data_IF_210289457789
#
_entry.id   IF_210289457789
#
_cell.length_a   1.000
_cell.length_b   1.000
_cell.length_c   1.000
_cell.angle_alpha   90.00
_cell.angle_beta   90.00
_cell.angle_gamma   90.00
#
_symmetry.space_group_name_H-M   'P 1'
#
loop_
_entity.id
_entity.type
_entity.pdbx_description
1 polymer ?
#
# COMPACT_ATOMS: atom_id res chain seq x y z
N UNK A 1 23.42 1.54 1.45
CA UNK A 1 21.81 1.84 1.81
C UNK A 1 21.91 3.14 1.71
N UNK A 2 20.92 3.56 1.28
CA UNK A 2 20.55 5.19 1.77
C UNK A 2 20.10 5.54 2.68
N UNK A 3 20.11 6.55 3.66
CA UNK A 3 19.80 7.21 5.11
C UNK A 3 18.20 7.22 5.15
N UNK A 4 17.81 6.63 6.02
CA UNK A 4 15.97 6.72 6.24
C UNK A 4 15.73 7.46 7.43
N UNK A 5 15.32 8.56 6.79
CA UNK A 5 14.67 9.66 8.14
C UNK A 5 13.43 9.22 8.31
N UNK A 6 12.97 9.13 9.90
CA UNK A 6 11.82 9.18 10.07
C UNK A 6 11.15 10.10 11.15
N UNK A 7 10.02 10.47 10.43
CA UNK A 7 9.43 11.33 11.73
C UNK A 7 7.98 11.43 11.76
N UNK A 8 7.81 11.52 13.40
CA UNK A 8 6.33 11.40 13.48
C UNK A 8 5.03 11.92 12.62
N UNK A 9 4.22 11.36 12.10
CA UNK A 9 2.92 12.17 11.88
C UNK A 9 2.45 12.97 12.27
N UNK A 10 2.28 14.24 11.83
CA UNK A 10 2.00 15.11 12.76
C UNK A 10 0.42 15.01 13.55
N UNK A 11 0.07 15.43 14.62
CA UNK A 11 -1.08 15.36 15.08
C UNK A 11 -1.53 16.78 15.36
N UNK A 12 -3.14 16.99 14.93
CA UNK A 12 -3.96 16.39 13.63
C UNK A 12 -2.66 16.36 12.45
N UNK A 13 -2.97 15.33 11.44
CA UNK A 13 -2.32 15.20 10.14
C UNK A 13 -3.19 15.96 9.47
N UNK A 14 -3.26 17.29 9.51
CA UNK A 14 -3.90 18.20 8.37
C UNK A 14 -2.92 18.09 7.08
N UNK A 15 -3.54 18.42 6.21
CA UNK A 15 -2.48 18.98 4.77
C UNK A 15 -1.65 19.85 5.02
N UNK A 16 -1.94 21.09 5.63
CA UNK A 16 -0.81 21.72 6.14
C UNK A 16 0.44 21.72 6.84
N UNK A 17 -0.06 20.64 8.11
CA UNK A 17 1.53 19.84 9.01
C UNK A 17 1.43 18.69 8.38
N UNK A 18 1.47 17.93 7.31
CA UNK A 18 1.94 16.94 6.62
C UNK A 18 3.07 17.41 5.76
N UNK A 19 2.24 18.60 4.83
CA UNK A 19 3.84 19.58 3.91
C UNK A 19 4.55 20.15 4.73
N UNK A 20 4.43 20.85 5.78
CA UNK A 20 5.34 21.19 6.48
C UNK A 20 6.63 19.84 7.27
N UNK A 21 6.24 18.80 7.10
CA UNK A 21 6.75 17.98 7.48
C UNK A 21 7.23 17.15 6.67
N UNK A 22 7.06 17.01 5.68
CA UNK A 22 8.14 16.49 4.29
C UNK A 22 8.75 17.87 3.92
N UNK A 23 8.36 19.00 4.44
CA UNK A 23 9.49 20.17 3.80
C UNK A 23 10.84 20.20 5.00
N UNK A 24 10.45 19.71 5.91
CA UNK A 24 11.77 19.03 6.89
C UNK A 24 12.30 18.17 5.90
N UNK A 25 12.18 16.75 5.74
CA UNK A 25 12.87 16.19 5.21
C UNK A 25 13.45 16.31 4.26
N UNK A 26 12.66 16.84 3.14
CA UNK A 26 13.79 17.70 2.09
C UNK A 26 14.59 18.65 2.00
N UNK A 27 14.65 19.33 3.15
CA UNK A 27 16.00 19.83 3.61
C UNK A 27 16.55 19.05 4.04
N UNK A 28 16.66 18.21 4.97
CA UNK A 28 17.51 17.77 5.69
C UNK A 28 17.94 17.05 4.96
N UNK A 29 17.70 16.07 3.75
CA UNK A 29 18.63 15.73 2.41
C UNK A 29 19.29 16.41 1.65
N UNK A 30 18.75 17.31 1.88
CA UNK A 30 19.08 18.50 0.62
C UNK A 30 19.03 18.20 -0.36
N UNK A 31 17.59 17.38 -0.83
CA UNK A 31 17.42 17.05 -1.79
C UNK A 31 16.60 17.79 -3.08
N UNK A 32 16.99 17.84 -4.53
CA UNK A 32 16.88 18.51 -5.46
C UNK A 32 16.41 17.44 -6.75
N UNK A 33 15.10 17.61 -7.10
CA UNK A 33 14.74 16.81 -8.10
C UNK A 33 12.91 16.10 -7.79
N UNK A 34 12.91 15.41 -8.79
CA UNK A 34 11.30 14.39 -8.72
C UNK A 34 10.75 13.96 -7.48
N UNK A 35 10.08 14.44 -6.58
CA UNK A 35 9.59 13.19 -5.59
C UNK A 35 8.20 12.34 -5.66
N UNK A 36 8.49 11.44 -5.39
CA UNK A 36 7.46 10.18 -5.09
C UNK A 36 7.04 10.48 -3.47
N UNK A 37 5.52 10.15 -3.35
CA UNK A 37 5.02 9.56 -2.14
C UNK A 37 3.66 8.89 -1.92
N UNK A 38 3.76 8.30 -1.38
CA UNK A 38 2.59 7.26 -1.03
C UNK A 38 2.20 7.58 0.03
N UNK A 39 0.38 7.72 -0.10
CA UNK A 39 -0.61 8.18 0.28
C UNK A 39 -1.51 7.10 0.94
N UNK A 40 -2.37 7.22 2.18
CA UNK A 40 -2.84 6.50 2.44
C UNK A 40 -4.47 6.35 2.32
N UNK A 41 -4.58 7.00 1.34
CA UNK A 41 -5.93 6.78 0.20
C UNK A 41 -6.01 6.80 -0.96
N UNK A 42 -7.59 6.49 -1.91
CA UNK A 42 -7.60 7.10 -3.34
C UNK A 42 -7.14 8.66 -3.60
N UNK A 43 -6.63 8.00 -4.79
CA UNK A 43 -6.15 9.39 -5.33
C UNK A 43 -6.47 9.74 -6.72
N UNK A 44 -6.77 10.53 -7.22
CA UNK A 44 -7.13 10.41 -8.58
C UNK A 44 -7.06 12.02 -8.85
N UNK A 45 -5.90 11.81 -10.30
CA UNK A 45 -4.91 12.96 -10.42
C UNK A 45 -4.39 14.05 -9.90
N UNK A 46 -4.07 13.24 -8.53
CA UNK A 46 -3.07 14.05 -7.35
C UNK A 46 -4.01 14.65 -6.58
N UNK A 47 -5.49 14.33 -6.68
CA UNK A 47 -6.59 15.10 -5.54
C UNK A 47 -7.20 13.62 -4.96
N UNK A 48 -6.90 14.24 -3.26
CA UNK A 48 -7.87 12.81 -2.57
C UNK A 48 -8.90 12.53 -2.42
N UNK A 49 -9.61 11.77 -2.59
CA UNK A 49 -11.01 11.37 -2.74
C UNK A 49 -11.55 11.08 -1.34
N UNK A 50 -10.24 10.53 -0.60
CA UNK A 50 -10.18 9.27 0.53
C UNK A 50 -9.30 9.83 1.68
N UNK A 51 -9.55 10.09 2.66
CA UNK A 51 -8.44 10.16 4.18
C UNK A 51 -8.81 9.60 5.27
N UNK A 52 -9.04 7.84 5.58
CA UNK A 52 -9.63 7.45 6.53
C UNK A 52 -8.85 7.94 7.79
N UNK A 53 -7.50 7.72 7.73
CA UNK A 53 -6.60 7.37 8.61
C UNK A 53 -5.70 8.89 8.79
N UNK A 54 -6.16 9.85 8.30
CA UNK A 54 -5.77 10.94 7.84
C UNK A 54 -6.58 11.88 8.47
N UNK A 55 -6.44 13.63 8.42
CA UNK A 55 -7.78 14.46 8.85
C UNK A 55 -8.66 14.65 7.63
N UNK A 56 -10.03 14.63 7.62
CA UNK A 56 -10.80 14.40 7.08
C UNK A 56 -10.93 16.01 5.84
N UNK A 57 -9.98 17.05 6.26
CA UNK A 57 -9.44 18.19 5.42
C UNK A 57 -9.15 17.75 4.07
N UNK A 58 -8.14 16.60 4.00
CA UNK A 58 -7.68 16.11 3.19
C UNK A 58 -8.37 15.93 1.68
N UNK A 59 -9.75 15.50 1.89
CA UNK A 59 -10.60 15.15 1.01
C UNK A 59 -11.07 16.07 -0.03
N UNK A 60 -10.52 16.57 -1.16
CA UNK A 60 -10.46 17.43 -2.65
C UNK A 60 -9.37 18.04 -1.95
N UNK A 61 -8.41 17.91 -1.75
CA UNK A 61 -7.55 18.68 -1.62
C UNK A 61 -6.41 17.92 -2.80
N UNK A 62 -5.76 18.44 -4.14
CA UNK A 62 -4.34 18.32 -4.51
C UNK A 62 -3.24 18.16 -3.83
N UNK A 63 -3.09 17.37 -3.67
CA UNK A 63 -1.68 16.98 -2.42
C UNK A 63 -0.06 16.88 -3.67
N UNK A 64 -0.44 16.77 -4.69
CA UNK A 64 0.67 16.93 -5.54
C UNK A 64 1.06 18.44 -5.62
N UNK A 65 -0.17 19.72 -5.61
CA UNK A 65 0.26 21.31 -5.88
C UNK A 65 0.69 21.41 -4.61
N UNK A 66 0.06 20.80 -3.17
CA UNK A 66 -0.01 21.17 -2.15
C UNK A 66 1.47 20.98 -1.57
N UNK A 67 2.87 19.89 -1.90
CA UNK A 67 3.73 19.24 -1.61
C UNK A 67 4.20 20.09 -2.50
N UNK A 68 4.20 20.52 -3.78
CA UNK A 68 5.40 21.67 -4.57
C UNK A 68 5.06 22.67 -4.48
N UNK A 69 4.19 23.32 -3.67
CA UNK A 69 3.85 24.68 -3.42
C UNK A 69 5.09 24.92 -1.73
N UNK A 70 4.87 23.68 -0.66
CA UNK A 70 5.60 24.02 0.40
C UNK A 70 7.12 23.71 0.26
N UNK A 71 7.78 22.60 -1.08
CA UNK A 71 8.66 22.45 -1.47
C UNK A 71 9.57 22.81 -2.56
N UNK A 72 9.10 23.23 -3.42
CA UNK A 72 9.29 23.90 -4.92
C UNK A 72 9.71 22.83 -5.75
N UNK A 73 9.52 21.51 -5.59
CA UNK A 73 9.82 20.12 -5.72
C UNK A 73 8.97 19.78 -6.80
N UNK A 74 8.94 19.14 -7.67
CA UNK A 74 7.74 18.32 -8.75
C UNK A 74 7.13 16.91 -7.49
N UNK A 75 6.24 16.67 -7.40
CA UNK A 75 5.71 15.74 -6.78
C UNK A 75 4.25 14.85 -7.12
N UNK A 76 4.91 13.58 -7.41
CA UNK A 76 3.61 12.66 -7.99
C UNK A 76 3.35 11.90 -6.48
N UNK A 77 2.31 11.39 -6.60
CA UNK A 77 1.17 11.24 -5.12
C UNK A 77 0.57 9.94 -5.58
N UNK A 78 0.63 8.88 -5.23
CA UNK A 78 0.33 7.51 -5.05
C UNK A 78 -0.32 6.60 -4.06
N UNK A 79 -1.39 6.02 -4.26
CA UNK A 79 -1.79 4.97 -3.28
C UNK A 79 -0.76 4.49 -2.42
N UNK A 80 -0.50 4.21 -1.57
CA UNK A 80 0.82 3.90 -0.77
C UNK A 80 0.63 1.89 -1.02
N UNK A 81 -0.27 0.92 -1.14
CA UNK A 81 -0.32 0.36 -1.82
C UNK A 81 -0.04 -0.07 -3.37
N UNK A 82 -0.56 0.97 -4.09
CA UNK A 82 -0.38 1.05 -5.14
C UNK A 82 1.57 1.47 -5.39
N UNK A 83 1.84 2.13 -4.73
CA UNK A 83 3.75 2.14 -4.33
C UNK A 83 4.34 1.01 -3.54
N UNK A 84 3.65 0.39 -2.95
CA UNK A 84 4.39 -1.11 -2.76
C UNK A 84 4.21 -2.04 -3.79
N UNK A 85 3.01 -2.16 -4.71
CA UNK A 85 2.95 -3.03 -5.62
C UNK A 85 3.99 -2.81 -6.96
N UNK A 86 3.85 -1.22 -7.27
CA UNK A 86 5.03 -0.99 -8.00
C UNK A 86 6.18 -1.35 -7.85
N UNK A 87 6.89 -1.55 -6.91
CA UNK A 87 8.21 -2.09 -6.36
C UNK A 87 8.19 -3.63 -6.46
N UNK A 88 7.39 -4.18 -5.71
CA UNK A 88 7.45 -5.73 -6.13
C UNK A 88 6.92 -6.32 -7.25
N UNK A 89 6.59 -5.27 -8.15
CA UNK A 89 5.99 -5.41 -9.96
C UNK A 89 7.58 -5.92 -10.34
N UNK A 90 8.48 -4.85 -10.14
CA UNK A 90 9.75 -4.21 -10.83
C UNK A 90 10.83 -4.94 -10.09
N UNK A 91 10.88 -5.13 -8.99
CA UNK A 91 12.13 -5.37 -8.12
C UNK A 91 11.65 -6.18 -7.36
N UNK A 92 10.55 -7.10 -6.83
CA UNK A 92 10.11 -7.73 -5.90
C UNK A 92 9.43 -9.50 -6.31
N UNK A 93 8.74 -9.88 -5.80
CA UNK A 93 8.00 -10.78 -6.25
C UNK A 93 7.29 -11.05 -7.32
N UNK A 94 6.57 -9.71 -7.72
CA UNK A 94 6.31 -9.97 -9.19
C UNK A 94 7.01 -9.87 -10.44
N UNK A 95 8.27 -9.66 -10.11
CA UNK A 95 9.39 -9.47 -11.17
C UNK A 95 9.35 -10.71 -12.40
N UNK A 96 9.19 -10.49 -13.24
CA UNK A 96 8.89 -11.01 -15.23
C UNK A 96 7.27 -11.40 -14.80
N UNK A 97 6.11 -11.48 -13.95
CA UNK A 97 4.69 -11.68 -14.22
C UNK A 97 4.33 -11.24 -15.39
N UNK A 98 3.87 -12.26 -15.96
CA UNK A 98 3.03 -11.05 -17.40
C UNK A 98 1.33 -11.41 -16.98
N UNK A 99 1.05 -12.36 -16.26
CA UNK A 99 -0.08 -12.10 -16.42
C UNK A 99 -1.42 -10.88 -15.53
N UNK A 100 -1.93 -11.48 -14.44
CA UNK A 100 -2.91 -10.71 -13.59
C UNK A 100 -1.87 -10.62 -12.53
N UNK A 101 -1.64 -9.98 -11.22
CA UNK A 101 -1.07 -9.42 -10.18
C UNK A 101 -1.51 -9.22 -8.98
N UNK A 102 -2.15 -9.72 -8.09
CA UNK A 102 -2.63 -8.88 -7.10
C UNK A 102 -1.73 -8.33 -5.83
N UNK A 103 -1.24 -7.57 -5.57
CA UNK A 103 -0.78 -7.03 -4.52
C UNK A 103 -1.75 -6.65 -3.12
N UNK A 104 -1.23 -7.60 -1.65
CA UNK A 104 -2.54 -7.08 -1.00
C UNK A 104 -1.41 -6.81 0.23
N UNK A 105 -1.57 -5.71 1.07
CA UNK A 105 -0.95 -5.19 1.97
C UNK A 105 -1.32 -5.56 3.34
N UNK A 106 -0.71 -6.27 4.20
CA UNK A 106 -2.06 -6.45 5.70
C UNK A 106 -1.08 -5.48 6.76
N UNK A 107 -1.80 -4.92 7.42
CA UNK A 107 -1.12 -3.63 8.49
C UNK A 107 -2.16 -2.92 8.94
N UNK A 108 -2.37 -1.56 9.37
CA UNK A 108 -3.82 -1.15 10.13
C UNK A 108 -4.92 -1.63 9.31
N UNK A 109 -5.23 -1.48 8.42
CA UNK A 109 -5.86 -1.93 7.41
C UNK A 109 -5.32 -2.81 6.78
N UNK A 110 -6.24 -2.71 5.24
CA UNK A 110 -5.81 -4.00 4.24
C UNK A 110 -5.77 -2.86 2.73
N UNK A 111 -4.48 -2.65 2.45
CA UNK A 111 -4.18 -1.98 1.36
C UNK A 111 -3.68 -3.22 -0.18
N UNK A 112 -4.68 -3.09 -1.53
CA UNK A 112 -4.43 -3.90 -2.04
C UNK A 112 -3.97 -2.95 -3.59
N UNK A 113 -3.23 -3.48 -4.84
CA UNK A 113 -3.31 -3.16 -6.35
C UNK A 113 -3.22 -4.10 -6.88
N UNK A 114 -3.76 -4.03 -8.09
CA UNK A 114 -3.82 -4.94 -9.17
C UNK A 114 -2.71 -4.30 -10.40
N UNK A 115 -2.41 -5.49 -10.81
CA UNK A 115 -1.28 -5.28 -12.57
C UNK A 115 -1.80 -5.99 -13.43
N UNK A 116 -1.97 -5.81 -14.38
CA UNK A 116 -2.28 -6.81 -15.87
C UNK A 116 -0.81 -6.56 -16.81
N UNK A 117 -0.58 -7.49 -16.75
CA UNK A 117 1.10 -7.12 -17.66
C UNK A 117 2.11 -6.38 -16.88
N UNK A 118 2.11 -6.49 -16.15
CA UNK A 118 2.90 -5.21 -15.27
C UNK A 118 2.24 -3.77 -14.87
N UNK A 119 1.32 -3.57 -15.79
CA UNK A 119 0.60 -2.33 -15.76
C UNK A 119 -0.25 -1.93 -14.33
N UNK A 120 -0.22 -1.08 -13.86
CA UNK A 120 -1.10 -1.06 -12.89
C UNK A 120 -2.34 -0.61 -13.10
N UNK A 121 -3.93 -1.12 -12.40
CA UNK A 121 -4.70 -0.54 -12.31
C UNK A 121 -5.08 -0.13 -10.77
N UNK A 122 -5.09 1.33 -10.95
CA UNK A 122 -4.81 2.21 -9.57
C UNK A 122 -6.11 2.40 -8.75
N UNK A 123 -5.61 2.70 -7.27
CA UNK A 123 -6.68 2.76 -6.48
C UNK A 123 -7.92 1.41 -6.01
N UNK A 124 -7.53 0.46 -6.40
CA UNK A 124 -8.25 -0.72 -5.64
C UNK A 124 -8.43 -0.89 -4.30
N UNK A 125 -9.25 -0.89 -3.53
CA UNK A 125 -9.82 -1.02 -1.79
C UNK A 125 -10.33 -2.39 -2.06
N UNK A 126 -9.76 -3.30 -2.07
CA UNK A 126 -10.11 -4.72 -1.38
C UNK A 126 -10.51 -5.08 -0.16
N UNK A 127 -9.77 -4.32 0.96
CA UNK A 127 -10.36 -4.20 1.94
C UNK A 127 -11.33 -4.10 2.63
N UNK A 128 -12.11 -2.81 2.12
CA UNK A 128 -13.88 -2.99 2.16
C UNK A 128 -14.55 -4.02 1.41
N UNK A 129 -14.18 -5.14 0.80
CA UNK A 129 -15.00 -6.33 0.52
C UNK A 129 -15.65 -6.66 1.55
N UNK A 130 -17.15 -7.06 1.40
CA UNK A 130 -17.65 -7.93 2.27
C UNK A 130 -17.15 -9.43 2.85
N UNK A 131 -16.36 -9.56 3.98
CA UNK A 131 -16.33 -10.84 4.32
C UNK A 131 -16.86 -11.14 5.94
N UNK A 132 -17.77 -12.24 5.81
CA UNK A 132 -18.20 -12.27 7.24
C UNK A 132 -19.27 -11.20 7.45
N UNK A 133 -20.01 -9.95 6.25
CA UNK A 133 -20.84 -9.40 6.78
C UNK A 133 -20.14 -7.96 7.03
N UNK A 134 -18.85 -8.21 7.37
CA UNK A 134 -18.25 -6.73 7.48
C UNK A 134 -17.03 -6.48 6.81
N UNK A 135 -16.42 -5.58 6.59
CA UNK A 135 -15.22 -5.19 5.73
C UNK A 135 -13.88 -6.65 6.32
N UNK A 136 -13.65 -6.39 5.12
CA UNK A 136 -12.64 -7.46 5.28
C UNK A 136 -10.90 -7.09 6.01
N UNK A 137 -11.06 -5.59 6.16
CA UNK A 137 -9.75 -5.22 6.94
C UNK A 137 -10.34 -5.74 8.34
N UNK A 138 -11.42 -5.28 8.85
CA UNK A 138 -11.53 -5.60 10.70
C UNK A 138 -11.42 -7.11 10.48
N UNK A 139 -10.92 -8.03 9.96
CA UNK A 139 -11.14 -9.62 9.89
C UNK A 139 -10.12 -10.01 9.71
N UNK A 140 -9.42 -9.35 8.48
CA UNK A 140 -8.14 -10.20 8.08
C UNK A 140 -6.71 -9.41 8.02
N UNK A 141 -7.04 -8.16 8.35
CA UNK A 141 -5.47 -7.06 8.79
C UNK A 141 -4.97 -7.74 10.05
N UNK A 142 -3.58 -7.28 9.82
CA UNK A 142 -2.63 -7.07 10.92
C UNK A 142 -3.18 -6.97 12.56
N UNK A 143 -3.97 -5.76 12.07
CA UNK A 143 -4.33 -4.83 13.73
C UNK A 143 -5.78 -5.83 13.91
N UNK A 144 -6.41 -6.53 12.86
CA UNK A 144 -7.72 -7.14 13.61
C UNK A 144 -7.16 -8.47 14.02
N UNK A 145 -5.81 -9.00 13.71
CA UNK A 145 -5.28 -10.05 14.81
C UNK A 145 -4.79 -9.34 16.04
N UNK A 146 -4.38 -8.31 16.31
CA UNK A 146 -3.84 -7.55 17.20
C UNK A 146 -4.75 -7.12 18.43
N UNK A 147 -5.54 -6.50 17.88
CA UNK A 147 -6.62 -6.39 18.85
C UNK A 147 -7.64 -7.45 19.68
N UNK A 148 -7.45 -8.69 18.91
CA UNK A 148 -8.48 -10.00 19.25
C UNK A 148 -7.31 -10.73 19.64
N UNK A 149 -6.13 -10.51 20.00
CA UNK A 149 -5.06 -11.31 20.74
C UNK A 149 -5.58 -12.88 20.17
N UNK A 150 -5.76 -12.61 18.31
CA UNK A 150 -5.56 -13.99 17.72
C UNK A 150 -4.27 -14.51 17.35
N UNK A 151 -4.00 -15.92 17.49
CA UNK A 151 -2.76 -16.92 17.23
C UNK A 151 -2.57 -17.07 15.51
N UNK A 152 -1.12 -16.76 15.60
CA UNK A 152 -0.97 -17.09 13.78
C UNK A 152 -1.54 -18.13 13.53
N UNK A 153 -2.53 -18.95 14.30
CA UNK A 153 -3.18 -20.02 13.22
C UNK A 153 -4.97 -19.47 12.92
N UNK A 154 -5.16 -18.87 14.50
CA UNK A 154 -6.27 -18.63 14.28
C UNK A 154 -6.51 -17.36 13.04
N UNK A 155 -5.98 -16.04 12.76
CA UNK A 155 -5.82 -15.35 12.13
C UNK A 155 -5.69 -16.18 10.87
N UNK A 156 -4.89 -17.02 10.42
CA UNK A 156 -4.41 -17.32 9.51
C UNK A 156 -5.67 -17.63 8.60
N UNK A 157 -6.64 -18.43 9.16
CA UNK A 157 -8.09 -18.90 8.65
C UNK A 157 -8.49 -17.77 8.06
N UNK A 158 -8.78 -16.42 8.52
CA UNK A 158 -9.72 -15.14 8.44
C UNK A 158 -8.61 -15.03 7.50
N UNK A 159 -7.45 -14.79 6.88
CA UNK A 159 -7.07 -14.66 6.13
C UNK A 159 -7.03 -15.17 4.78
N UNK A 160 -7.23 -16.60 4.80
CA UNK A 160 -7.22 -17.53 3.96
C UNK A 160 -9.68 -17.30 3.19
N UNK A 161 -10.23 -16.91 3.99
CA UNK A 161 -11.05 -16.79 3.67
C UNK A 161 -11.17 -15.62 2.44
N UNK A 162 -10.34 -14.62 3.09
CA UNK A 162 -10.29 -13.25 2.42
C UNK A 162 -9.61 -13.66 0.88
N UNK A 163 -8.22 -14.37 1.44
CA UNK A 163 -7.33 -14.91 -0.23
C UNK A 163 -8.17 -15.56 -1.15
N UNK A 164 -9.01 -16.45 -0.55
CA UNK A 164 -10.00 -17.43 -1.58
C UNK A 164 -11.44 -16.52 -2.26
N UNK A 165 -11.14 -15.30 -1.69
CA UNK A 165 -12.79 -14.38 -1.60
C UNK A 165 -12.08 -13.85 -3.42
N UNK A 166 -10.46 -12.96 -2.96
CA UNK A 166 -9.93 -12.43 -4.18
C UNK A 166 -9.59 -13.48 -5.08
N UNK A 167 -9.31 -14.23 -4.62
CA UNK A 167 -9.04 -15.57 -5.72
C UNK A 167 -10.08 -16.13 -6.49
N UNK A 168 -11.33 -15.98 -5.98
CA UNK A 168 -12.52 -16.08 -7.03
C UNK A 168 -12.84 -15.21 -7.59
N UNK A 169 -12.76 -13.63 -7.06
CA UNK A 169 -13.01 -12.64 -8.08
C UNK A 169 -12.54 -12.56 -9.05
N UNK A 170 -11.03 -12.44 -8.75
CA UNK A 170 -10.44 -11.78 -9.78
C UNK A 170 -9.93 -12.96 -10.54
N UNK A 171 -9.13 -14.02 -10.20
CA UNK A 171 -8.75 -14.90 -10.96
C UNK A 171 -7.04 -14.92 -11.16
N UNK A 172 -6.58 -14.29 -10.05
CA UNK A 172 -5.47 -13.85 -10.47
C UNK A 172 -4.24 -15.34 -10.73
N UNK A 173 -3.21 -14.63 -11.31
CA UNK A 173 -1.75 -15.41 -11.61
C UNK A 173 -1.09 -15.61 -10.39
N UNK A 174 -0.50 -14.55 -9.92
CA UNK A 174 -0.10 -14.50 -8.73
C UNK A 174 -0.79 -13.45 -7.52
N UNK A 175 -0.37 -14.01 -6.05
CA UNK A 175 -1.20 -12.86 -5.11
C UNK A 175 0.32 -12.33 -4.33
N UNK A 176 0.57 -11.68 -4.25
CA UNK A 176 1.87 -11.02 -3.02
C UNK A 176 1.60 -10.65 -1.88
N UNK A 177 1.85 -11.39 -0.68
CA UNK A 177 1.26 -10.25 0.67
C UNK A 177 2.42 -9.48 0.87
N UNK A 178 1.96 -8.50 1.21
CA UNK A 178 3.10 -7.29 2.03
C UNK A 178 2.40 -7.03 3.36
N UNK A 179 3.02 -6.01 3.82
CA UNK A 179 2.73 -5.30 5.08
C UNK A 179 3.82 -6.29 6.16
N UNK A 180 3.73 -5.15 7.47
CA UNK A 180 4.70 -5.75 8.58
C UNK A 180 4.58 -7.24 8.43
N UNK A 181 3.52 -8.09 8.63
CA UNK A 181 3.29 -9.35 9.12
C UNK A 181 3.74 -10.13 7.81
N UNK A 182 4.24 -9.98 7.06
CA UNK A 182 5.01 -10.89 5.85
C UNK A 182 6.39 -11.29 6.13
N UNK A 183 6.93 -10.69 6.93
CA UNK A 183 8.25 -10.34 7.72
C UNK A 183 8.41 -12.10 8.73
N UNK A 184 7.09 -12.12 8.45
CA UNK A 184 7.17 -13.69 9.27
C UNK A 184 5.73 -14.53 8.78
N UNK A 185 5.74 -14.78 7.69
CA UNK A 185 5.27 -15.25 6.17
C UNK A 185 5.45 -16.87 6.83
N UNK A 186 6.11 -17.39 7.06
CA UNK A 186 6.21 -18.77 7.58
C UNK A 186 5.36 -19.48 8.51
N UNK A 187 4.66 -17.98 9.83
CA UNK A 187 3.95 -18.75 10.78
C UNK A 187 2.77 -18.69 10.34
N UNK A 188 2.47 -18.10 9.17
CA UNK A 188 0.97 -18.17 8.68
C UNK A 188 0.89 -18.27 7.64
N UNK A 189 1.45 -17.60 6.32
CA UNK A 189 0.89 -17.94 4.89
C UNK A 189 0.72 -18.82 4.02
N UNK A 190 1.14 -20.29 4.78
CA UNK A 190 0.99 -21.92 4.29
C UNK A 190 -0.24 -22.25 4.58
N UNK A 191 -0.53 -21.89 5.74
CA UNK A 191 -1.81 -22.30 6.13
C UNK A 191 -3.24 -21.26 5.41
N UNK A 192 -2.88 -19.71 5.21
CA UNK A 192 -3.71 -18.72 4.63
C UNK A 192 -3.55 -19.59 2.98
N UNK A 193 -2.50 -19.33 2.43
CA UNK A 193 -2.45 -19.79 1.38
C UNK A 193 -3.62 -21.59 0.77
N UNK A 194 -3.75 -22.01 1.43
CA UNK A 194 -4.17 -24.00 1.30
C UNK A 194 -5.28 -23.51 0.63
N UNK A 195 -5.69 -23.76 -0.78
CA UNK A 195 -6.33 -24.14 -1.52
C UNK A 195 -6.85 -22.72 -2.61
N UNK A 196 -5.87 -21.79 -2.00
CA UNK A 196 -5.72 -20.63 -3.09
C UNK A 196 -5.47 -21.28 -4.79
N UNK A 197 -6.02 -21.19 -5.66
CA UNK A 197 -5.38 -21.47 -7.34
C UNK A 197 -4.60 -20.77 -7.06
N UNK A 198 -4.24 -19.53 -7.18
CA UNK A 198 -3.54 -18.27 -7.63
C UNK A 198 -2.30 -18.70 -7.03
N UNK A 199 -1.00 -18.52 -7.18
CA UNK A 199 0.32 -18.89 -6.66
C UNK A 199 0.19 -17.33 -5.41
N UNK A 200 0.12 -18.03 -3.94
CA UNK A 200 0.70 -16.76 -2.77
C UNK A 200 2.23 -16.70 -2.64
N UNK A 201 2.55 -15.81 -2.35
CA UNK A 201 3.53 -15.65 -2.06
C UNK A 201 3.99 -14.56 -1.15
N UNK A 202 5.31 -14.02 -0.19
CA UNK A 202 5.15 -12.96 0.80
C UNK A 202 6.22 -11.86 -0.37
N UNK A 203 5.54 -10.80 -0.18
CA UNK A 203 6.32 -9.48 -1.00
C UNK A 203 7.83 -9.40 0.20
N UNK A 204 8.37 -9.49 -1.50
CA UNK A 204 10.37 -9.12 -0.90
C UNK A 204 11.14 -7.81 -0.45
N UNK A 205 10.70 -7.15 -0.55
CA UNK A 205 10.86 -5.55 -0.66
C UNK A 205 10.50 -5.04 0.96
N UNK A 206 9.68 -5.75 1.88
CA UNK A 206 9.09 -5.91 2.91
C UNK A 206 8.87 -4.27 3.41
N UNK A 207 9.61 -3.81 4.52
CA UNK A 207 9.10 -2.25 4.63
C UNK A 207 9.61 -1.18 2.94
N UNK A 208 10.44 -1.33 2.82
CA UNK A 208 11.28 -0.95 1.36
C UNK A 208 10.25 -0.58 0.50
N UNK A 209 8.94 -1.37 0.38
CA UNK A 209 8.41 -1.30 -1.05
C UNK A 209 7.15 -0.03 -1.52
N UNK A 210 6.92 0.45 -0.19
CA UNK A 210 6.12 1.86 -0.88
C UNK A 210 7.37 3.17 -0.85
N UNK A 211 8.16 3.23 -0.16
CA UNK A 211 9.79 4.01 -0.84
C UNK A 211 9.88 3.42 -1.92
N UNK A 212 10.52 2.72 -2.45
CA UNK A 212 10.94 2.65 -3.55
C UNK A 212 9.83 2.25 -4.98
N UNK A 213 8.51 2.19 -4.87
CA UNK A 213 7.68 2.49 -5.37
C UNK A 213 7.13 3.75 -5.27
N UNK A 214 6.82 4.46 -4.54
CA UNK A 214 6.86 5.91 -4.69
C UNK A 214 8.00 6.79 -5.29
N UNK A 215 9.23 6.06 -5.37
CA UNK A 215 10.29 6.50 -5.82
C UNK A 215 10.46 6.40 -7.70
N UNK A 216 9.95 5.06 -7.78
CA UNK A 216 9.39 4.88 -9.45
C UNK A 216 8.40 5.89 -9.75
N UNK A 217 7.58 6.18 -8.97
CA UNK A 217 6.34 6.96 -9.59
C UNK A 217 6.83 8.21 -9.96
N UNK A 218 7.97 8.89 -9.58
CA UNK A 218 8.05 10.13 -9.02
C UNK A 218 8.57 10.82 -10.56
N UNK A 219 8.04 11.82 -11.01
CA UNK A 219 8.40 12.44 -12.47
C UNK A 219 7.21 11.45 -13.63
N UNK A 220 6.78 10.52 -13.10
CA UNK A 220 5.74 9.97 -14.75
C UNK A 220 4.63 10.03 -14.33
N UNK A 221 4.17 10.28 -15.22
CA UNK A 221 2.18 9.98 -15.48
C UNK A 221 2.01 8.96 -15.30
N UNK A 222 0.99 9.09 -13.90
CA UNK A 222 0.69 7.47 -13.82
C UNK A 222 -0.79 7.25 -14.46
N UNK A 223 -1.26 6.20 -14.95
CA UNK A 223 -2.66 5.97 -15.49
C UNK A 223 -3.88 6.85 -15.06
N UNK A 224 -4.78 7.62 -15.01
CA UNK A 224 -5.51 8.56 -14.73
C UNK A 224 -6.48 7.32 -14.31
#
# INVERSE_FOLDING_TARGET
MAEHLHLPTPQPATPGAVAAAIKKMIQHFQFSGPVGAGFPGVMRQGVVETAVNLSPSWVGKNAEKLFKQATRLPFTVINDADAAGLAEIHHGAGRKQKGTVVMITLGTGIGSAIFIGGVLVPNTEFGHLTLRGKDAETIASAKAREVNDWSWKKWSKRVREYLHLIDRLINPDLIIVGGGVSQRAEKWLPRAAKGVRAKVVPAKLHNEAGIVGAAMAAGKKLPA
#
